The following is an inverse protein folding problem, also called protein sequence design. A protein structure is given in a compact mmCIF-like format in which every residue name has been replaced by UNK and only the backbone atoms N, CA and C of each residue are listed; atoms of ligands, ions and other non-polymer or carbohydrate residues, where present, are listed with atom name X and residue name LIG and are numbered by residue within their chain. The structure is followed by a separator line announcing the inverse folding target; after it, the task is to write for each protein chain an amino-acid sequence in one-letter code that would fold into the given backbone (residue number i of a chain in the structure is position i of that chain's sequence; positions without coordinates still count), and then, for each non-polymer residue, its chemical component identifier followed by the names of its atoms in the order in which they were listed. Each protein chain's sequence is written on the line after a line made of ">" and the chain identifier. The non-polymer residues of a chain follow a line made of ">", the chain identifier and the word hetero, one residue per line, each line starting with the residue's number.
data_IF_440898627900
#
_entry.id   IF_440898627900
#
_cell.length_a   1.000
_cell.length_b   1.000
_cell.length_c   1.000
_cell.angle_alpha   90.00
_cell.angle_beta   90.00
_cell.angle_gamma   90.00
#
_symmetry.space_group_name_H-M   'P 1'
#
loop_
_entity.id
_entity.type
_entity.pdbx_description
1 polymer ?
#
# COMPACT_ATOMS: atom_id res chain seq x y z
N UNK A 1 9.47 3.84 -21.98
CA UNK A 1 9.04 3.72 -20.71
C UNK A 1 9.23 2.85 -19.58
N UNK A 2 10.05 3.41 -18.56
CA UNK A 2 10.61 3.02 -17.27
C UNK A 2 9.31 2.03 -16.38
N UNK A 3 9.24 0.94 -16.15
CA UNK A 3 8.86 0.30 -15.93
C UNK A 3 8.68 1.17 -14.81
N UNK A 4 8.30 1.42 -13.77
CA UNK A 4 8.28 1.92 -12.26
C UNK A 4 8.91 0.72 -11.30
N UNK A 5 9.88 0.75 -10.64
CA UNK A 5 10.11 -0.52 -10.29
C UNK A 5 9.02 -1.18 -8.84
N UNK A 6 7.87 -0.13 -8.66
CA UNK A 6 6.69 -0.68 -8.62
C UNK A 6 6.05 -1.88 -9.44
N UNK A 7 5.78 -1.49 -10.79
CA UNK A 7 5.94 -2.40 -11.35
C UNK A 7 6.14 -3.69 -11.50
N UNK A 8 7.45 -3.39 -12.00
CA UNK A 8 8.57 -4.73 -11.58
C UNK A 8 7.76 -5.73 -10.43
N UNK A 9 7.88 -4.73 -9.20
CA UNK A 9 7.65 -5.53 -7.85
C UNK A 9 6.05 -6.11 -7.75
N UNK A 10 5.24 -5.23 -8.53
CA UNK A 10 3.66 -6.12 -9.21
C UNK A 10 3.89 -7.11 -9.72
N UNK A 11 5.20 -7.23 -10.17
CA UNK A 11 5.19 -8.76 -11.58
C UNK A 11 5.80 -9.80 -11.39
N UNK A 12 7.02 -9.16 -10.03
CA UNK A 12 8.07 -9.86 -9.79
C UNK A 12 7.13 -10.60 -8.09
N UNK A 13 6.97 -9.59 -7.12
CA UNK A 13 6.65 -9.95 -5.79
C UNK A 13 5.20 -10.11 -5.61
N UNK A 14 4.54 -11.07 -5.11
CA UNK A 14 3.07 -11.62 -5.32
C UNK A 14 2.52 -10.90 -3.79
N UNK A 15 3.49 -10.68 -2.67
CA UNK A 15 3.13 -10.02 -1.65
C UNK A 15 2.67 -8.26 -1.81
N UNK A 16 3.50 -7.59 -2.63
CA UNK A 16 3.60 -6.45 -2.88
C UNK A 16 2.23 -6.07 -3.83
N UNK A 17 1.83 -7.47 -4.79
CA UNK A 17 0.16 -6.88 -5.42
C UNK A 17 -0.53 -7.62 -4.63
N UNK A 18 -0.96 -7.80 -3.96
CA UNK A 18 -1.22 -8.04 -2.29
C UNK A 18 -1.57 -6.81 -1.94
N UNK A 19 -0.54 -6.27 -1.56
CA UNK A 19 -0.34 -5.08 -0.36
C UNK A 19 -1.14 -3.88 -0.91
N UNK A 20 -1.41 -3.96 -2.79
CA UNK A 20 -1.46 -3.09 -3.41
C UNK A 20 -3.03 -3.37 -3.33
N UNK A 21 -3.73 -4.52 -3.55
CA UNK A 21 -5.20 -4.78 -3.32
C UNK A 21 -5.71 -4.52 -2.32
N UNK A 22 -4.95 -4.69 -1.03
CA UNK A 22 -5.44 -4.26 -0.13
C UNK A 22 -5.47 -2.51 0.76
N UNK A 23 -4.72 -2.04 0.31
CA UNK A 23 -4.40 -0.49 0.05
C UNK A 23 -5.92 0.00 -0.55
N UNK A 24 -6.31 -0.61 -2.65
CA UNK A 24 -7.08 -0.26 -2.69
C UNK A 24 -8.22 -0.20 -2.79
N UNK A 25 -8.46 -1.59 -1.41
CA UNK A 25 -9.54 -1.42 -0.81
C UNK A 25 -9.94 -0.85 0.37
N UNK A 26 -8.64 -0.34 0.94
CA UNK A 26 -9.06 0.56 2.23
C UNK A 26 -9.02 2.22 1.77
N UNK A 27 -8.41 2.47 0.37
CA UNK A 27 -8.50 3.60 -0.14
C UNK A 27 -10.11 3.84 -0.70
N UNK A 28 -11.14 2.80 -1.21
CA UNK A 28 -12.42 2.96 -1.22
C UNK A 28 -13.04 2.85 -0.03
N UNK A 29 -13.00 1.83 0.81
CA UNK A 29 -13.55 2.37 2.17
C UNK A 29 -13.52 3.39 2.86
N UNK A 30 -12.53 3.99 3.07
CA UNK A 30 -12.00 5.06 3.67
C UNK A 30 -12.76 6.13 2.70
N UNK A 31 -13.12 6.71 1.18
CA UNK A 31 -13.50 7.10 0.77
C UNK A 31 -15.17 6.91 0.77
N UNK A 32 -15.64 6.04 1.12
CA UNK A 32 -16.58 5.98 1.51
C UNK A 32 -17.54 6.61 2.67
N UNK A 33 -16.61 6.27 3.54
CA UNK A 33 -16.16 6.91 4.88
C UNK A 33 -16.69 8.53 4.75
N UNK A 34 -15.29 8.92 4.35
CA UNK A 34 -15.25 10.55 3.90
C UNK A 34 -16.34 11.19 3.04
N UNK A 35 -16.97 10.41 2.39
CA UNK A 35 -18.12 11.07 1.47
C UNK A 35 -19.51 10.98 2.88
N UNK A 36 -18.91 10.15 3.74
CA UNK A 36 -20.68 10.23 4.78
C UNK A 36 -20.07 11.92 5.30
N UNK A 37 -21.35 13.04 5.16
CA UNK A 37 -21.35 14.25 6.08
C UNK A 37 -20.95 14.08 7.22
N UNK A 38 -21.84 12.77 7.90
CA UNK A 38 -21.49 12.63 9.34
C UNK A 38 -21.22 11.40 9.90
N UNK A 39 -19.66 11.54 9.84
CA UNK A 39 -19.22 10.01 10.66
C UNK A 39 -19.29 10.11 12.26
N UNK A 40 -20.07 8.62 12.33
CA UNK A 40 -20.31 8.23 13.96
C UNK A 40 -18.90 8.58 14.64
N UNK A 41 -19.12 7.62 15.66
CA UNK A 41 -17.95 7.63 16.44
C UNK A 41 -17.10 6.27 15.94
N UNK A 42 -17.81 5.36 15.93
CA UNK A 42 -17.45 4.10 15.16
C UNK A 42 -16.59 4.40 13.88
N UNK A 43 -17.34 5.24 12.98
CA UNK A 43 -16.70 5.33 11.79
C UNK A 43 -15.59 6.69 11.61
N UNK A 44 -15.24 7.50 12.44
CA UNK A 44 -14.48 7.95 13.28
C UNK A 44 -12.79 6.96 13.31
N UNK A 45 -13.05 6.16 14.36
CA UNK A 45 -12.04 4.93 15.00
C UNK A 45 -11.93 4.15 13.55
N UNK A 46 -13.23 4.16 12.68
CA UNK A 46 -12.58 3.30 11.60
C UNK A 46 -11.31 3.72 10.62
N UNK A 47 -11.82 5.30 10.64
CA UNK A 47 -10.74 6.11 8.98
C UNK A 47 -9.46 5.95 9.98
N UNK A 48 -9.23 6.29 11.25
CA UNK A 48 -8.31 6.44 11.52
C UNK A 48 -7.29 4.87 11.85
N UNK A 49 -8.16 3.74 11.85
CA UNK A 49 -7.88 2.51 11.24
C UNK A 49 -7.17 2.46 10.17
N UNK A 50 -7.99 2.64 8.96
CA UNK A 50 -7.59 2.79 7.80
C UNK A 50 -6.68 3.51 7.31
N UNK A 51 -6.18 4.96 8.10
CA UNK A 51 -5.05 5.60 7.64
C UNK A 51 -3.72 5.15 8.47
N UNK A 52 -4.06 4.01 9.66
CA UNK A 52 -3.02 3.82 9.73
C UNK A 52 -2.32 2.19 9.06
N UNK A 53 -4.01 1.39 8.17
CA UNK A 53 -3.48 0.46 7.72
C UNK A 53 -3.03 0.79 6.19
N UNK A 54 -3.15 2.10 5.77
CA UNK A 54 -2.27 2.89 4.85
C UNK A 54 -1.25 2.56 4.89
N UNK A 55 -0.80 3.44 6.07
CA UNK A 55 0.26 4.32 6.26
C UNK A 55 1.37 2.05 6.27
N UNK A 56 1.08 1.39 7.08
CA UNK A 56 1.08 0.40 7.60
C UNK A 56 1.72 -0.56 6.19
N UNK A 57 0.71 -0.23 4.88
CA UNK A 57 1.06 -0.92 3.81
C UNK A 57 1.89 -0.11 3.02
N UNK A 58 2.00 1.20 3.01
CA UNK A 58 3.07 1.76 2.85
C UNK A 58 4.68 1.57 3.17
N UNK A 59 4.65 1.29 4.37
CA UNK A 59 5.87 0.82 4.81
C UNK A 59 6.54 -0.44 4.35
N UNK A 60 5.34 -1.39 4.40
CA UNK A 60 5.45 -2.86 3.77
C UNK A 60 6.31 -2.34 2.14
N UNK A 61 5.62 -1.89 1.64
CA UNK A 61 6.02 -1.29 0.19
C UNK A 61 7.31 -0.77 0.07
N UNK A 62 7.50 0.23 1.23
CA UNK A 62 8.60 0.77 0.99
C UNK A 62 9.94 0.06 1.10
N UNK A 63 10.00 -1.13 2.54
CA UNK A 63 10.74 -2.18 2.89
C UNK A 63 10.90 -3.35 1.88
N UNK A 64 9.62 -3.61 0.95
CA UNK A 64 10.19 -4.35 -0.19
C UNK A 64 10.80 -3.47 -1.63
N UNK A 65 10.40 -2.32 -1.59
CA UNK A 65 11.65 -1.73 -3.07
C UNK A 65 13.20 -1.58 -2.01
N UNK A 66 13.33 -1.65 -0.91
CA UNK A 66 14.52 -1.23 0.08
C UNK A 66 15.04 -2.76 -0.49
N UNK A 67 14.69 -4.02 -0.24
CA UNK A 67 14.98 -4.75 -0.35
C UNK A 67 15.22 -5.77 -2.12
N UNK A 68 14.56 -5.08 -2.53
CA UNK A 68 14.48 -5.51 -4.18
C UNK A 68 15.48 -4.56 -4.75
N UNK A 69 16.02 -3.31 -4.62
CA UNK A 69 17.05 -2.36 -4.87
C UNK A 69 18.16 -3.01 -4.20
N UNK A 70 18.39 -3.49 -3.40
CA UNK A 70 19.55 -4.43 -2.17
C UNK A 70 19.56 -5.51 -3.16
N UNK A 71 18.89 -6.18 -3.58
CA UNK A 71 18.73 -7.53 -4.71
C UNK A 71 19.55 -7.53 -6.00
N UNK A 72 18.77 -6.19 -6.55
CA UNK A 72 19.22 -6.25 -7.74
C UNK A 72 20.54 -5.72 -8.19
N UNK A 73 21.34 -4.45 -6.82
CA UNK A 73 22.29 -4.45 -6.82
C UNK A 73 23.43 -5.49 -6.63
N UNK A 74 22.83 -6.52 -6.06
CA UNK A 74 23.90 -7.28 -5.32
C UNK A 74 24.16 -8.61 -6.67
N UNK A 75 22.78 -8.55 -8.22
CA UNK A 75 23.08 -9.47 -8.74
C UNK A 75 23.98 -9.10 -9.86
N UNK A 76 24.14 -7.70 -9.87
CA UNK A 76 25.34 -6.71 -11.05
C UNK A 76 26.89 -6.98 -10.87
N UNK A 77 27.07 -7.44 -9.36
CA UNK A 77 28.49 -7.29 -8.93
C UNK A 77 29.50 -8.52 -9.05
#
# INVERSE_FOLDING_TARGET
>A
MAASLREELMASHEEFRRLAQEHSQFCQRLETLLQKRYLSEEEKLEEVRLKKLKLRIKDQMEMIEQQHRRQEQHQVA
#
